data_IF_069891781005
#
_entry.id   IF_069891781005
#
_cell.length_a   1.000
_cell.length_b   1.000
_cell.length_c   1.000
_cell.angle_alpha   90.00
_cell.angle_beta   90.00
_cell.angle_gamma   90.00
#
_symmetry.space_group_name_H-M   'P 1'
#
loop_
_entity.id
_entity.type
_entity.pdbx_description
1 polymer ?
#
# COMPACT_ATOMS: atom_id res chain seq x y z
N UNK A 1 -12.31 -8.61 -13.57
CA UNK A 1 -11.50 -8.24 -13.40
C UNK A 1 -10.39 -6.86 -14.28
N UNK A 2 -10.37 -6.05 -13.44
CA UNK A 2 -9.45 -4.56 -14.35
C UNK A 2 -8.12 -4.88 -14.35
N UNK A 3 -7.34 -5.77 -13.52
CA UNK A 3 -5.81 -5.81 -13.26
C UNK A 3 -5.73 -7.47 -13.52
N UNK A 4 -4.84 -7.47 -14.43
CA UNK A 4 -4.20 -9.13 -14.68
C UNK A 4 -4.14 -9.66 -13.45
N UNK A 5 -3.95 -10.63 -12.97
CA UNK A 5 -4.05 -11.40 -11.48
C UNK A 5 -2.95 -11.55 -11.07
N UNK A 6 -3.68 -11.79 -9.11
CA UNK A 6 -2.38 -11.53 -8.31
C UNK A 6 -0.85 -11.93 -9.04
N UNK A 7 -0.24 -12.10 -7.52
CA UNK A 7 1.72 -12.32 -7.68
C UNK A 7 2.39 -13.32 -8.11
N UNK A 8 1.12 -14.85 -7.37
CA UNK A 8 1.65 -16.05 -7.55
C UNK A 8 1.00 -17.14 -8.84
N UNK A 9 1.54 -17.66 -9.59
CA UNK A 9 0.97 -18.83 -10.63
C UNK A 9 -0.19 -19.22 -10.15
N UNK A 10 -0.26 -19.82 -8.97
CA UNK A 10 -1.34 -20.53 -8.11
C UNK A 10 -2.53 -19.66 -7.62
N UNK A 11 -2.70 -18.37 -7.79
CA UNK A 11 -3.40 -17.14 -8.54
C UNK A 11 -4.14 -17.68 -9.37
N UNK A 12 -3.37 -18.02 -10.35
CA UNK A 12 -3.84 -18.01 -11.81
C UNK A 12 -4.81 -19.68 -12.13
N UNK A 13 -3.72 -20.98 -11.73
CA UNK A 13 -4.28 -21.70 -11.40
C UNK A 13 -5.72 -21.84 -10.64
N UNK A 14 -6.07 -21.52 -10.21
CA UNK A 14 -7.17 -21.25 -8.81
C UNK A 14 -8.25 -20.83 -9.93
N UNK A 15 -8.11 -19.80 -10.82
CA UNK A 15 -8.91 -19.11 -10.92
C UNK A 15 -9.50 -19.79 -12.23
N UNK A 16 -8.61 -20.35 -13.40
CA UNK A 16 -8.75 -21.27 -14.15
C UNK A 16 -9.23 -22.40 -13.46
N UNK A 17 -9.31 -22.83 -12.51
CA UNK A 17 -10.30 -23.99 -12.09
C UNK A 17 -10.92 -23.86 -11.71
N UNK A 18 -11.68 -22.51 -10.93
CA UNK A 18 -12.67 -22.02 -10.50
C UNK A 18 -13.70 -21.90 -12.11
N UNK A 19 -13.29 -21.30 -13.04
CA UNK A 19 -13.75 -21.14 -14.06
C UNK A 19 -14.46 -22.49 -14.80
N UNK A 20 -13.23 -23.83 -14.95
CA UNK A 20 -13.62 -24.80 -15.63
C UNK A 20 -14.06 -25.76 -14.86
N UNK A 21 -14.88 -25.50 -13.82
CA UNK A 21 -15.51 -26.29 -12.71
C UNK A 21 -16.49 -27.50 -13.38
N UNK A 22 -17.68 -26.72 -14.33
CA UNK A 22 -18.89 -27.81 -14.95
C UNK A 22 -18.00 -28.62 -15.66
N UNK A 23 -16.79 -29.01 -15.75
CA UNK A 23 -16.29 -30.33 -16.65
C UNK A 23 -14.90 -30.98 -16.88
N UNK A 24 -14.30 -30.68 -15.49
CA UNK A 24 -13.11 -31.56 -15.19
C UNK A 24 -13.47 -32.81 -14.04
N UNK A 25 -13.76 -33.37 -15.14
CA UNK A 25 -13.72 -34.84 -14.37
C UNK A 25 -11.79 -35.16 -13.45
N UNK A 26 -11.68 -35.68 -12.75
CA UNK A 26 -10.55 -36.32 -12.07
C UNK A 26 -9.45 -36.08 -12.99
N UNK A 27 -9.46 -36.39 -14.31
CA UNK A 27 -8.41 -36.83 -14.92
C UNK A 27 -8.05 -35.40 -15.98
N UNK A 28 -8.74 -34.43 -15.58
CA UNK A 28 -8.66 -33.42 -16.71
C UNK A 28 -7.65 -32.29 -15.62
N UNK A 29 -6.94 -32.57 -15.07
CA UNK A 29 -5.53 -31.82 -14.01
C UNK A 29 -4.87 -31.49 -14.92
N UNK A 30 -4.62 -30.00 -15.77
CA UNK A 30 -3.91 -29.45 -16.46
C UNK A 30 -3.01 -28.50 -15.42
N UNK A 31 -3.15 -28.45 -14.58
CA UNK A 31 -2.19 -27.94 -13.52
C UNK A 31 -0.52 -28.05 -13.51
N UNK A 32 -0.60 -29.71 -13.30
CA UNK A 32 1.17 -30.03 -13.64
C UNK A 32 1.34 -29.95 -14.93
N UNK A 33 0.70 -29.51 -16.43
CA UNK A 33 1.26 -29.32 -17.67
C UNK A 33 1.91 -28.16 -17.50
N UNK A 34 0.90 -27.23 -17.31
CA UNK A 34 1.15 -25.41 -16.93
C UNK A 34 2.55 -25.73 -16.02
N UNK A 35 2.57 -26.05 -14.78
CA UNK A 35 3.41 -26.09 -13.93
C UNK A 35 4.77 -26.58 -14.72
N UNK A 36 4.87 -27.78 -15.17
CA UNK A 36 6.08 -27.93 -15.99
C UNK A 36 6.28 -27.38 -17.55
N UNK A 37 5.28 -26.45 -18.28
CA UNK A 37 6.05 -25.71 -19.21
C UNK A 37 6.64 -24.80 -18.86
N UNK A 38 5.98 -23.85 -17.41
CA UNK A 38 6.74 -22.94 -16.94
C UNK A 38 8.29 -23.15 -16.09
N UNK A 39 8.37 -24.62 -15.55
CA UNK A 39 9.82 -24.79 -15.38
C UNK A 39 10.51 -24.32 -16.08
N UNK A 40 10.13 -25.19 -16.92
CA UNK A 40 11.19 -24.94 -18.37
C UNK A 40 10.90 -23.59 -19.22
N UNK A 41 10.56 -22.60 -18.53
CA UNK A 41 10.69 -21.30 -18.94
C UNK A 41 9.45 -21.02 -20.15
N UNK A 42 8.89 -21.98 -20.26
CA UNK A 42 7.67 -21.90 -21.14
C UNK A 42 6.53 -21.53 -20.88
N UNK A 43 6.11 -20.05 -21.36
CA UNK A 43 4.39 -19.46 -20.56
C UNK A 43 3.43 -19.75 -21.75
N UNK A 44 3.66 -20.27 -23.28
CA UNK A 44 2.91 -20.49 -24.30
C UNK A 44 1.55 -21.23 -23.77
N UNK A 45 1.60 -22.14 -22.80
CA UNK A 45 0.75 -22.90 -22.41
C UNK A 45 -0.50 -22.50 -21.65
N UNK A 46 0.27 -21.74 -20.64
CA UNK A 46 -0.18 -20.42 -20.14
C UNK A 46 -1.23 -19.66 -20.77
N UNK A 47 -0.47 -18.86 -21.84
CA UNK A 47 -0.96 -17.71 -22.44
C UNK A 47 -2.22 -18.15 -23.37
N UNK A 48 -2.31 -19.29 -23.97
CA UNK A 48 -3.17 -19.81 -24.89
C UNK A 48 -4.50 -20.48 -23.88
N UNK A 49 -4.09 -20.71 -22.45
CA UNK A 49 -5.50 -21.00 -21.68
C UNK A 49 -6.07 -19.71 -21.49
N UNK A 50 -5.20 -18.96 -20.61
CA UNK A 50 -5.69 -17.89 -21.14
C UNK A 50 -6.66 -16.54 -22.08
N UNK A 51 -5.64 -16.89 -23.04
CA UNK A 51 -6.56 -16.32 -24.49
C UNK A 51 -7.65 -17.08 -24.72
N UNK A 52 -8.56 -18.14 -24.11
CA UNK A 52 -9.70 -18.62 -24.22
C UNK A 52 -10.81 -18.57 -22.92
N UNK A 53 -9.92 -17.92 -21.79
CA UNK A 53 -10.86 -17.76 -20.41
C UNK A 53 -10.67 -16.40 -20.19
N UNK A 54 -9.89 -15.14 -20.65
CA UNK A 54 -9.62 -14.05 -20.18
C UNK A 54 -10.00 -13.27 -21.19
N UNK A 55 -10.69 -11.71 -21.88
CA UNK A 55 -10.39 -11.10 -22.51
C UNK A 55 -10.05 -9.92 -21.89
N UNK A 56 -8.70 -9.69 -22.76
CA UNK A 56 -7.36 -8.61 -21.96
C UNK A 56 -7.71 -7.45 -22.98
N UNK A 57 -7.80 -6.56 -23.04
CA UNK A 57 -7.55 -5.37 -24.05
C UNK A 57 -6.86 -4.15 -23.13
N UNK A 58 -6.06 -3.83 -23.36
CA UNK A 58 -5.11 -2.41 -22.95
C UNK A 58 -6.02 -1.25 -23.90
N UNK A 59 -5.75 0.06 -22.99
CA UNK A 59 -6.35 1.49 -23.32
C UNK A 59 -6.03 2.24 -24.70
N UNK A 60 -4.54 1.70 -24.88
CA UNK A 60 -3.95 2.05 -25.94
C UNK A 60 -4.20 1.26 -26.90
N UNK A 61 -4.31 0.69 -27.30
CA UNK A 61 -4.62 -0.42 -28.36
C UNK A 61 -6.33 -0.04 -29.11
N UNK A 62 -7.16 0.37 -28.04
CA UNK A 62 -8.43 1.02 -28.46
C UNK A 62 -9.02 2.44 -28.42
N UNK A 63 -7.95 3.19 -27.77
CA UNK A 63 -8.23 4.79 -27.44
C UNK A 63 -7.14 5.41 -27.58
N UNK A 64 -7.41 6.36 -29.06
CA UNK A 64 -6.43 6.91 -29.60
C UNK A 64 -6.17 8.30 -28.93
N UNK A 65 -7.17 8.93 -28.04
CA UNK A 65 -7.30 10.27 -27.64
C UNK A 65 -7.18 10.22 -26.09
N UNK A 66 -6.36 9.19 -25.41
CA UNK A 66 -6.52 9.18 -24.25
C UNK A 66 -4.93 10.14 -23.40
N UNK A 67 -5.27 10.88 -22.47
CA UNK A 67 -3.72 11.57 -21.99
C UNK A 67 -3.06 10.46 -21.88
N UNK A 68 -1.55 10.79 -22.30
CA UNK A 68 -0.55 9.96 -21.87
C UNK A 68 -0.67 9.67 -20.04
N UNK A 69 -0.70 8.93 -19.39
CA UNK A 69 -0.04 8.77 -17.54
C UNK A 69 1.14 8.67 -17.76
N UNK A 70 1.89 9.82 -16.95
CA UNK A 70 3.61 9.83 -16.48
C UNK A 70 3.44 9.40 -15.29
N UNK A 71 4.17 8.86 -14.76
CA UNK A 71 4.35 8.13 -13.45
C UNK A 71 5.71 8.72 -12.74
N UNK A 72 5.65 9.62 -11.59
CA UNK A 72 7.13 10.32 -10.81
C UNK A 72 7.10 9.52 -9.67
N UNK A 73 8.42 9.17 -9.29
CA UNK A 73 8.99 8.87 -7.87
C UNK A 73 9.42 10.15 -7.04
N UNK A 74 9.27 10.55 -6.30
CA UNK A 74 9.33 10.83 -5.17
C UNK A 74 10.52 11.02 -3.95
N UNK A 75 11.12 10.50 -4.11
CA UNK A 75 12.38 10.13 -2.68
C UNK A 75 12.43 11.59 -1.55
N UNK A 76 11.99 11.14 -0.58
CA UNK A 76 11.88 11.84 0.90
C UNK A 76 12.55 11.65 1.64
N UNK A 77 13.37 12.51 2.52
CA UNK A 77 14.31 12.08 4.04
C UNK A 77 13.20 11.95 4.70
N UNK A 78 13.42 11.24 5.50
CA UNK A 78 12.59 11.38 6.81
C UNK A 78 13.24 12.86 7.64
N UNK A 79 12.33 12.90 8.68
CA UNK A 79 12.59 13.84 9.21
C UNK A 79 13.76 13.25 10.93
N UNK A 80 14.85 14.05 11.10
CA UNK A 80 15.00 13.65 11.95
C UNK A 80 14.81 12.90 13.54
N UNK A 81 13.37 13.19 13.92
CA UNK A 81 12.67 12.52 15.01
C UNK A 81 12.35 11.41 14.69
N UNK A 82 11.71 11.65 13.19
CA UNK A 82 11.16 9.81 12.91
C UNK A 82 12.71 9.00 12.43
N UNK A 83 13.80 9.49 11.40
CA UNK A 83 14.66 8.62 11.69
C UNK A 83 15.56 8.10 12.92
N UNK A 84 15.48 8.71 14.25
CA UNK A 84 15.66 8.41 15.31
C UNK A 84 14.95 6.93 15.70
N UNK A 85 13.76 7.02 15.72
CA UNK A 85 12.16 6.33 15.72
C UNK A 85 12.62 4.79 15.13
N UNK A 86 12.81 5.30 13.59
CA UNK A 86 13.17 4.21 12.61
C UNK A 86 14.18 3.32 12.97
N UNK A 87 15.68 4.14 13.10
CA UNK A 87 16.40 3.38 13.73
C UNK A 87 16.07 2.22 14.68
N UNK A 88 15.33 2.80 15.60
CA UNK A 88 15.20 1.91 17.37
C UNK A 88 14.26 0.90 16.53
N UNK A 89 13.48 1.06 15.43
CA UNK A 89 12.06 -0.18 15.06
C UNK A 89 13.47 -0.76 13.94
N UNK A 90 14.10 -0.61 13.24
CA UNK A 90 14.92 -1.41 12.63
C UNK A 90 15.75 -2.78 13.42
N UNK A 91 16.05 -1.71 14.80
CA UNK A 91 16.83 -2.85 15.35
C UNK A 91 16.32 -3.85 15.96
N UNK A 92 14.62 -3.79 16.10
CA UNK A 92 13.74 -4.91 16.58
C UNK A 92 13.64 -5.70 15.27
N UNK A 93 13.55 -4.92 14.27
CA UNK A 93 12.81 -5.98 13.19
C UNK A 93 14.48 -6.94 12.82
N UNK A 94 15.57 -6.74 13.51
CA UNK A 94 16.42 -7.61 13.07
C UNK A 94 16.55 -8.63 14.30
N UNK A 95 15.99 -8.12 15.35
CA UNK A 95 16.38 -9.29 16.42
C UNK A 95 14.75 -10.13 16.00
N UNK A 96 13.64 -9.48 16.25
CA UNK A 96 12.39 -10.37 15.14
C UNK A 96 12.59 -11.19 14.21
N UNK A 97 13.41 -11.44 13.36
CA UNK A 97 13.74 -12.67 12.71
C UNK A 97 14.05 -13.77 13.68
N UNK A 98 14.32 -14.63 14.41
CA UNK A 98 13.84 -15.12 15.11
C UNK A 98 13.02 -15.81 15.58
N UNK A 99 11.89 -14.85 15.91
CA UNK A 99 10.65 -14.92 17.15
C UNK A 99 9.19 -15.62 15.74
N UNK A 100 9.53 -15.59 14.66
CA UNK A 100 8.55 -16.19 14.16
C UNK A 100 7.94 -15.17 12.80
N UNK A 101 7.22 -15.72 11.90
CA UNK A 101 6.67 -14.84 10.98
C UNK A 101 5.46 -13.26 11.69
N UNK A 102 4.88 -13.51 12.56
CA UNK A 102 3.74 -12.89 13.33
C UNK A 102 4.79 -11.57 13.57
N UNK A 103 5.51 -11.69 14.36
CA UNK A 103 6.58 -10.42 15.14
C UNK A 103 7.30 -10.12 13.91
N UNK A 104 7.31 -10.55 13.07
CA UNK A 104 8.59 -9.83 12.21
C UNK A 104 7.67 -9.33 11.10
N UNK A 105 6.27 -9.42 10.69
CA UNK A 105 5.40 -8.78 10.27
C UNK A 105 5.24 -7.23 11.14
N UNK A 106 5.09 -7.37 11.89
CA UNK A 106 4.10 -6.75 13.12
C UNK A 106 5.62 -5.62 12.89
N UNK A 107 6.58 -5.85 13.45
CA UNK A 107 7.92 -4.90 12.92
C UNK A 107 7.95 -4.45 11.62
N UNK A 108 7.70 -4.78 10.81
CA UNK A 108 7.93 -4.22 9.48
C UNK A 108 6.54 -3.51 9.41
N UNK A 109 5.18 -3.72 9.82
CA UNK A 109 4.21 -2.86 9.80
C UNK A 109 4.49 -1.07 10.65
N UNK A 110 5.24 -1.30 11.61
CA UNK A 110 5.49 -0.47 12.49
C UNK A 110 7.00 0.80 11.74
N UNK A 111 7.78 -0.59 10.59
CA UNK A 111 8.29 0.51 10.25
C UNK A 111 7.91 1.51 9.42
N UNK A 112 6.66 0.42 8.12
CA UNK A 112 5.74 1.41 7.44
C UNK A 112 5.07 2.75 7.89
N UNK A 113 4.43 2.40 9.45
CA UNK A 113 3.83 3.30 9.84
C UNK A 113 4.64 4.67 10.35
N UNK A 114 6.00 4.33 10.97
CA UNK A 114 7.05 5.61 11.01
C UNK A 114 7.05 6.25 9.65
N UNK A 115 7.01 5.18 8.54
CA UNK A 115 7.63 6.12 7.30
C UNK A 115 6.60 6.87 7.14
N UNK A 116 5.54 7.25 7.61
CA UNK A 116 4.03 7.93 7.20
C UNK A 116 3.93 9.14 7.83
N UNK A 117 3.54 8.71 9.24
CA UNK A 117 3.48 9.86 10.34
C UNK A 117 3.85 9.43 11.50
N UNK A 118 4.49 9.81 12.54
CA UNK A 118 5.13 9.92 13.85
C UNK A 118 3.87 9.55 14.30
N UNK A 119 2.69 9.95 15.07
CA UNK A 119 1.67 9.70 15.16
C UNK A 119 1.07 8.33 15.06
N UNK A 120 1.46 7.47 13.89
CA UNK A 120 0.87 6.36 14.13
C UNK A 120 1.36 5.15 14.68
N UNK A 121 2.78 5.51 15.55
CA UNK A 121 3.60 4.92 16.26
C UNK A 121 3.01 4.74 17.82
N UNK A 122 3.01 6.39 17.94
CA UNK A 122 1.77 6.31 19.21
C UNK A 122 0.87 5.94 19.69
N UNK A 123 0.62 4.75 20.55
CA UNK A 123 -0.92 4.44 20.64
C UNK A 123 -1.37 5.63 21.29
N UNK A 124 -2.91 5.84 20.74
CA UNK A 124 -3.79 7.11 21.29
C UNK A 124 -3.44 7.43 22.69
N UNK A 125 -3.22 6.39 23.22
CA UNK A 125 -2.91 6.11 25.06
C UNK A 125 -1.87 6.93 25.25
N UNK A 126 -0.73 6.75 24.61
CA UNK A 126 0.60 7.29 25.27
C UNK A 126 0.21 8.98 25.06
N UNK A 127 -0.19 9.60 24.17
CA UNK A 127 -1.21 10.98 24.25
C UNK A 127 -1.67 11.35 25.58
N UNK A 128 -2.72 10.36 25.60
CA UNK A 128 -3.35 10.84 26.97
C UNK A 128 -2.47 10.71 28.14
N UNK A 129 -1.86 10.17 28.16
CA UNK A 129 -0.89 9.96 29.43
C UNK A 129 -0.10 11.58 29.91
N UNK A 130 0.15 12.09 28.78
CA UNK A 130 0.76 13.23 29.14
C UNK A 130 -0.18 14.43 29.17
N UNK A 131 -1.28 14.46 28.92
CA UNK A 131 -2.33 15.06 29.23
C UNK A 131 -2.95 14.87 30.54
N UNK A 132 -2.80 14.14 31.00
CA UNK A 132 -3.33 13.79 33.03
C UNK A 132 -2.27 13.69 34.06
N UNK A 133 -1.47 14.94 33.83
CA UNK A 133 -0.90 15.47 34.73
C UNK A 133 -1.81 16.86 35.14
N UNK A 134 -3.02 17.26 34.71
CA UNK A 134 -3.45 18.17 35.29
C UNK A 134 -4.87 18.60 34.87
N UNK A 135 -5.35 17.75 34.91
CA UNK A 135 -6.97 17.96 35.26
C UNK A 135 -8.29 17.06 35.07
N UNK A 136 -9.35 16.96 35.91
CA UNK A 136 -10.44 16.72 35.87
C UNK A 136 -11.28 16.04 34.51
N UNK A 137 -12.02 14.92 34.55
CA UNK A 137 -13.55 13.95 34.00
C UNK A 137 -14.10 15.38 33.52
N UNK A 138 -14.23 15.37 31.74
CA UNK A 138 -15.83 15.21 31.47
C UNK A 138 -15.39 15.30 29.97
N UNK A 139 -16.29 14.71 28.92
CA UNK A 139 -16.69 14.85 27.52
C UNK A 139 -15.29 14.95 26.36
N UNK A 140 -14.73 14.09 26.43
CA UNK A 140 -13.86 14.53 25.77
C UNK A 140 -13.53 13.66 24.38
N UNK A 141 -14.47 13.06 23.80
CA UNK A 141 -14.81 12.76 22.32
C UNK A 141 -14.46 13.35 21.12
N UNK A 142 -15.13 14.56 21.66
CA UNK A 142 -15.21 15.75 20.57
C UNK A 142 -13.84 16.46 20.72
N UNK A 143 -12.75 16.46 21.76
CA UNK A 143 -11.78 17.56 22.03
C UNK A 143 -10.60 17.02 21.43
N UNK A 144 -10.58 15.46 21.52
CA UNK A 144 -9.76 14.78 21.11
C UNK A 144 -9.03 14.80 19.63
N UNK A 145 -10.02 15.27 18.78
CA UNK A 145 -10.21 15.24 17.54
C UNK A 145 -9.75 16.45 17.23
N UNK A 146 -9.93 17.76 17.98
CA UNK A 146 -9.21 19.45 17.64
C UNK A 146 -8.03 19.43 17.78
N UNK A 147 -7.37 19.26 19.50
CA UNK A 147 -5.82 18.98 19.28
C UNK A 147 -4.75 18.53 18.70
N UNK A 148 -5.42 17.39 17.47
CA UNK A 148 -4.31 16.81 17.12
C UNK A 148 -3.77 17.86 15.80
N UNK A 149 -4.57 18.45 14.68
CA UNK A 149 -5.00 19.62 14.09
C UNK A 149 -3.71 20.79 13.83
N UNK A 150 -2.69 20.50 14.48
CA UNK A 150 -1.54 21.72 14.49
C UNK A 150 -0.83 21.63 13.46
N UNK A 151 -1.05 22.60 12.83
CA UNK A 151 0.35 22.52 11.44
C UNK A 151 1.62 21.79 11.89
N UNK A 152 2.08 22.21 12.91
CA UNK A 152 3.25 21.52 13.48
C UNK A 152 3.17 19.78 13.25
N UNK A 153 2.47 19.27 14.15
CA UNK A 153 2.31 17.97 13.96
C UNK A 153 2.16 17.22 12.41
N UNK A 154 1.41 18.09 11.78
CA UNK A 154 1.66 17.59 10.46
C UNK A 154 2.69 17.57 9.57
N UNK A 155 3.76 18.72 10.17
CA UNK A 155 5.02 18.82 9.29
C UNK A 155 5.83 18.13 9.56
N UNK A 156 5.76 17.28 11.07
CA UNK A 156 6.60 16.33 11.07
C UNK A 156 6.54 14.81 10.50
N UNK A 157 5.59 14.65 9.35
CA UNK A 157 5.89 13.68 8.22
C UNK A 157 6.81 14.51 7.02
N UNK A 158 7.30 14.14 6.63
CA UNK A 158 8.04 14.63 5.18
C UNK A 158 7.04 14.40 4.16
N UNK A 159 5.98 13.64 4.04
CA UNK A 159 5.49 13.24 2.87
C UNK A 159 4.02 14.69 3.21
N UNK A 160 2.93 15.02 4.13
CA UNK A 160 2.46 15.54 4.36
C UNK A 160 2.96 17.29 4.20
N UNK A 161 4.40 17.26 4.93
CA UNK A 161 5.08 18.56 4.34
C UNK A 161 5.39 19.07 2.49
N UNK A 162 5.29 18.05 2.28
CA UNK A 162 6.19 18.23 0.92
C UNK A 162 5.12 17.98 0.16
N UNK A 163 3.39 17.20 0.53
CA UNK A 163 2.25 17.41 -0.33
C UNK A 163 1.89 18.72 -0.28
N UNK A 164 1.62 19.45 1.10
CA UNK A 164 1.39 20.65 1.04
C UNK A 164 2.02 21.99 0.20
N UNK A 165 3.70 21.69 0.15
CA UNK A 165 4.44 22.66 -0.86
C UNK A 165 3.94 22.16 -1.92
N UNK A 166 3.77 20.78 -2.46
CA UNK A 166 3.37 20.40 -4.13
C UNK A 166 1.78 21.18 -4.11
N UNK A 167 0.80 21.26 -2.91
CA UNK A 167 -0.47 21.93 -3.07
C UNK A 167 -0.86 23.37 -3.60
N UNK A 168 -0.05 24.19 -2.92
CA UNK A 168 0.46 25.54 -2.68
C UNK A 168 1.30 25.76 -3.98
N UNK A 169 1.82 25.27 -4.18
CA UNK A 169 2.57 25.64 -5.80
C UNK A 169 1.91 25.51 -7.03
N UNK A 170 0.79 24.29 -6.90
CA UNK A 170 -0.22 23.95 -8.09
C UNK A 170 -1.10 25.25 -7.98
N UNK A 171 -1.57 25.79 -6.74
CA UNK A 171 -2.88 26.87 -6.62
C UNK A 171 -2.00 28.22 -7.43
N UNK A 172 -0.97 28.17 -7.07
CA UNK A 172 0.02 29.52 -7.49
C UNK A 172 0.04 29.64 -8.99
N UNK A 173 0.66 28.39 -9.78
CA UNK A 173 0.60 28.48 -11.23
C UNK A 173 -0.59 28.35 -11.74
N UNK A 174 -0.69 29.48 -12.70
CA UNK A 174 -2.09 29.49 -13.61
C UNK A 174 -2.65 28.81 -14.15
N UNK A 175 -2.37 27.31 -14.10
CA UNK A 175 -2.70 25.68 -15.11
C UNK A 175 -4.42 25.73 -14.26
N UNK A 176 -5.36 25.83 -14.85
CA UNK A 176 -6.71 25.15 -14.60
C UNK A 176 -7.04 24.49 -13.67
N UNK A 177 -8.14 24.08 -13.36
CA UNK A 177 -8.21 23.95 -11.83
C UNK A 177 -8.05 22.62 -11.98
N UNK A 178 -6.91 21.59 -11.48
CA UNK A 178 -6.67 20.67 -11.17
C UNK A 178 -6.93 19.78 -9.78
N UNK A 179 -7.94 18.57 -10.14
CA UNK A 179 -8.40 17.64 -9.11
C UNK A 179 -7.20 16.60 -8.90
N UNK A 180 -6.37 16.63 -7.24
CA UNK A 180 -6.23 15.78 -6.85
C UNK A 180 -6.69 14.81 -6.19
N UNK A 181 -6.45 13.58 -6.15
CA UNK A 181 -6.70 12.11 -5.72
C UNK A 181 -5.54 11.54 -4.74
N UNK A 182 -5.81 11.27 -3.89
CA UNK A 182 -5.10 10.71 -2.65
C UNK A 182 -5.59 9.53 -2.16
N UNK A 183 -4.37 8.47 -2.21
CA UNK A 183 -4.63 7.28 -1.97
C UNK A 183 -3.57 6.50 -0.84
N UNK A 184 -4.29 6.16 0.86
CA UNK A 184 -3.63 5.96 1.67
C UNK A 184 -4.29 4.32 1.96
N UNK A 185 -3.16 3.48 2.16
CA UNK A 185 -3.38 2.10 2.89
C UNK A 185 -3.79 2.11 4.29
N UNK A 186 -3.81 3.79 5.16
CA UNK A 186 -4.16 3.74 6.51
C UNK A 186 -5.41 4.80 6.62
N UNK A 187 -6.37 4.24 7.27
CA UNK A 187 -7.34 4.30 7.98
C UNK A 187 -7.21 5.07 9.05
#
# INVERSE_FOLDING_TARGET
>A
MGTPIHNTIYDHLGIISFITQPQSSDKDNWSPFILNSLSKGSNVILHLALRHLSLRRIKTSHLKSLPTISHHYKLLPLNPIMQKEYSALYKELLSSKTKGPGEFLRSVNNLRKCCNHHLMLSTVEDLALEDHEGRSTQDNSSKITQTIFNVETCMMSSKIAQLLKSVLKNKQSNCGPCKLVFYSQWT
#
